data_IF_614574106623
#
_entry.id   IF_614574106623
#
_cell.length_a   1.000
_cell.length_b   1.000
_cell.length_c   1.000
_cell.angle_alpha   90.00
_cell.angle_beta   90.00
_cell.angle_gamma   90.00
#
_symmetry.space_group_name_H-M   'P 1'
#
loop_
_entity.id
_entity.type
_entity.pdbx_description
1 polymer ?
#
# COMPACT_ATOMS: atom_id res chain seq x y z
N UNK A 1 9.27 -10.27 -2.72
CA UNK A 1 8.54 -9.38 -1.69
C UNK A 1 9.51 -9.58 -0.13
N UNK A 2 9.13 -8.19 0.12
CA UNK A 2 9.19 -8.39 1.13
C UNK A 2 8.39 -8.32 2.54
N UNK A 3 8.17 -7.91 3.80
CA UNK A 3 6.86 -8.36 4.73
C UNK A 3 7.67 -7.29 5.79
N UNK A 4 6.32 -7.00 6.66
CA UNK A 4 6.57 -6.00 7.58
C UNK A 4 5.05 -5.56 8.29
N UNK A 5 5.05 -4.95 9.42
CA UNK A 5 3.31 -4.56 9.41
C UNK A 5 3.35 -5.21 11.13
N UNK A 6 4.33 -6.40 11.85
CA UNK A 6 4.11 -6.78 12.65
C UNK A 6 5.45 -5.87 13.91
N UNK A 7 4.36 -4.99 14.27
CA UNK A 7 4.94 -3.38 14.98
C UNK A 7 5.07 -4.16 16.39
N UNK A 8 4.32 -5.59 17.26
CA UNK A 8 4.25 -6.20 18.46
C UNK A 8 5.98 -6.53 18.72
N UNK A 9 6.31 -7.48 17.69
CA UNK A 9 7.39 -8.61 18.16
C UNK A 9 8.52 -8.59 16.75
N UNK A 10 7.72 -7.88 15.36
CA UNK A 10 8.81 -7.74 14.43
C UNK A 10 9.30 -9.21 13.81
N UNK A 11 8.78 -10.45 14.53
CA UNK A 11 8.81 -11.66 13.87
C UNK A 11 8.07 -12.50 13.02
N UNK A 12 6.65 -11.90 12.98
CA UNK A 12 5.59 -12.25 11.58
C UNK A 12 4.48 -12.97 12.65
N UNK A 13 4.80 -13.28 14.22
CA UNK A 13 3.51 -13.48 14.82
C UNK A 13 2.98 -12.27 15.40
N UNK A 14 2.96 -11.05 14.93
CA UNK A 14 2.01 -10.25 16.19
C UNK A 14 1.12 -9.55 15.05
N UNK A 15 0.77 -7.99 15.50
CA UNK A 15 0.01 -6.95 14.40
C UNK A 15 -1.14 -7.28 14.89
N UNK A 16 -2.29 -6.32 14.73
CA UNK A 16 -3.43 -6.12 14.89
C UNK A 16 -3.78 -4.92 14.12
N UNK A 17 -5.26 -5.29 13.71
CA UNK A 17 -6.30 -4.30 13.00
C UNK A 17 -7.03 -2.85 13.81
N UNK A 18 -6.94 -2.00 13.38
CA UNK A 18 -7.80 -1.03 13.86
C UNK A 18 -9.70 -2.08 14.39
N UNK A 19 -9.86 -2.94 13.72
CA UNK A 19 -10.80 -3.34 13.57
C UNK A 19 -10.76 -5.10 15.04
N UNK A 20 -9.16 -5.09 15.34
CA UNK A 20 -9.30 -5.93 16.08
C UNK A 20 -8.05 -6.73 15.83
N UNK A 21 -8.45 -8.11 16.75
CA UNK A 21 -6.83 -8.84 16.22
C UNK A 21 -6.90 -9.03 14.85
N UNK A 22 -7.74 -9.78 14.06
CA UNK A 22 -8.58 -10.41 12.63
C UNK A 22 -9.37 -9.44 11.88
N UNK A 23 -9.47 -9.01 10.75
CA UNK A 23 -10.42 -8.85 10.02
C UNK A 23 -10.22 -9.44 8.69
N UNK A 24 -11.70 -9.84 8.30
CA UNK A 24 -12.09 -10.35 6.86
C UNK A 24 -11.73 -9.92 5.64
N UNK A 25 -10.94 -10.48 4.81
CA UNK A 25 -10.97 -10.17 2.98
C UNK A 25 -12.29 -9.39 2.76
N UNK A 26 -11.79 -8.43 1.85
CA UNK A 26 -12.81 -7.47 1.69
C UNK A 26 -13.30 -7.92 -0.06
N UNK A 27 -12.38 -7.72 -1.15
CA UNK A 27 -12.49 -8.22 -2.42
C UNK A 27 -10.88 -8.81 -2.95
N UNK A 28 -10.96 -9.42 -3.79
CA UNK A 28 -9.90 -9.88 -4.60
C UNK A 28 -9.91 -9.00 -5.77
N UNK A 29 -10.01 -8.05 -6.07
CA UNK A 29 -10.36 -7.07 -7.38
C UNK A 29 -8.72 -6.83 -8.07
N UNK A 30 -8.02 -6.81 -7.46
CA UNK A 30 -6.71 -6.44 -7.83
C UNK A 30 -6.09 -7.64 -7.83
N UNK A 31 -4.96 -7.86 -9.21
CA UNK A 31 -3.69 -8.96 -8.97
C UNK A 31 -2.04 -8.67 -8.40
N UNK A 32 -1.82 -9.44 -8.09
CA UNK A 32 0.00 -8.91 -7.77
C UNK A 32 0.25 -9.35 -9.25
N UNK A 33 0.12 -8.50 -10.16
CA UNK A 33 0.72 -8.20 -11.64
C UNK A 33 1.92 -7.81 -11.78
N UNK A 34 2.45 -7.15 -11.34
CA UNK A 34 3.75 -6.27 -11.50
C UNK A 34 4.77 -6.07 -9.94
N UNK A 35 5.73 -5.70 -9.82
CA UNK A 35 6.43 -5.22 -8.92
C UNK A 35 5.94 -3.98 -8.00
N UNK A 36 6.11 -3.88 -6.82
CA UNK A 36 5.55 -2.71 -5.95
C UNK A 36 4.06 -2.51 -5.66
N UNK A 37 3.18 -3.87 -6.20
CA UNK A 37 2.02 -4.50 -5.41
C UNK A 37 2.32 -4.42 -3.75
N UNK A 38 1.26 -3.98 -3.42
CA UNK A 38 1.06 -3.81 -1.81
C UNK A 38 0.08 -4.54 -1.64
N UNK A 39 0.15 -5.78 -0.75
CA UNK A 39 -1.11 -6.76 0.41
C UNK A 39 -1.01 -7.08 0.95
N UNK A 40 -1.86 -7.10 1.52
CA UNK A 40 -2.26 -7.98 3.11
C UNK A 40 -1.53 -9.18 3.44
N UNK A 41 -0.48 -9.51 3.97
CA UNK A 41 -0.22 -10.84 4.93
C UNK A 41 -1.11 -10.87 5.52
N UNK A 42 -1.60 -12.34 5.46
CA UNK A 42 -2.87 -13.38 6.26
C UNK A 42 -1.97 -14.58 6.04
N UNK A 43 -1.92 -15.30 7.62
CA UNK A 43 -1.79 -16.62 8.15
C UNK A 43 -2.26 -17.66 7.07
N UNK A 44 -2.53 -18.95 7.45
CA UNK A 44 -2.60 -19.45 6.28
C UNK A 44 -4.21 -19.80 6.19
N UNK A 45 -4.82 -19.21 7.18
CA UNK A 45 -5.95 -19.48 7.34
C UNK A 45 -6.81 -18.48 6.87
N UNK A 46 -7.95 -18.17 6.37
CA UNK A 46 -8.94 -17.10 6.06
C UNK A 46 -9.47 -16.09 6.71
N UNK A 47 -9.46 -14.86 6.23
CA UNK A 47 -10.16 -14.17 7.13
C UNK A 47 -9.15 -13.83 8.59
N UNK A 48 -7.84 -13.64 8.26
CA UNK A 48 -7.21 -13.63 9.32
C UNK A 48 -5.96 -12.32 9.12
N UNK A 49 -6.29 -11.25 8.20
CA UNK A 49 -5.86 -10.25 7.73
C UNK A 49 -5.58 -9.60 9.31
N UNK A 50 -4.63 -8.71 9.09
CA UNK A 50 -4.25 -7.78 10.69
C UNK A 50 -3.40 -6.56 10.15
N UNK A 51 -2.66 -6.09 10.88
CA UNK A 51 -1.48 -5.25 10.25
C UNK A 51 -0.13 -5.69 9.53
N UNK A 52 -0.05 -6.70 9.29
CA UNK A 52 1.24 -7.48 8.30
C UNK A 52 0.66 -7.36 7.28
N UNK A 53 1.70 -6.49 5.55
CA UNK A 53 1.53 -6.38 4.89
C UNK A 53 2.61 -6.78 3.76
N UNK A 54 2.70 -7.58 2.73
CA UNK A 54 4.29 -7.13 1.81
C UNK A 54 3.71 -6.30 0.55
N UNK A 55 5.23 -6.12 0.11
CA UNK A 55 5.41 -5.51 -1.44
C UNK A 55 5.81 -6.36 -1.96
N UNK A 56 5.26 -6.32 -3.41
CA UNK A 56 5.88 -7.73 -4.40
C UNK A 56 7.64 -6.85 -4.91
N UNK A 57 8.05 -8.01 -5.32
CA UNK A 57 9.88 -7.20 -6.13
C UNK A 57 9.25 -8.03 -7.50
N UNK A 58 8.55 -8.43 -7.65
CA UNK A 58 7.88 -9.31 -8.92
C UNK A 58 6.24 -9.84 -9.56
N UNK A 59 5.87 -9.87 -10.73
CA UNK A 59 4.48 -10.32 -10.70
C UNK A 59 4.69 -12.04 -9.62
N UNK A 60 3.59 -11.98 -8.78
CA UNK A 60 2.99 -12.94 -8.32
C UNK A 60 1.74 -13.76 -8.28
N UNK A 61 1.63 -14.06 -9.38
CA UNK A 61 0.21 -14.27 -9.59
C UNK A 61 -0.59 -15.31 -9.05
N UNK A 62 0.71 -16.59 -7.82
CA UNK A 62 0.34 -17.69 -7.28
C UNK A 62 -0.45 -16.94 -5.80
N UNK A 63 -0.41 -16.36 -5.58
CA UNK A 63 -1.10 -15.01 -4.47
C UNK A 63 -2.12 -14.35 -4.42
N UNK A 64 -2.73 -14.30 -6.28
CA UNK A 64 -4.45 -14.35 -6.39
C UNK A 64 -5.61 -14.79 -5.84
N UNK A 65 -6.56 -13.60 -5.06
CA UNK A 65 -8.12 -14.76 -4.86
C UNK A 65 -7.48 -15.10 -3.41
N UNK A 66 -6.03 -15.21 -3.08
CA UNK A 66 -5.51 -15.41 -1.80
C UNK A 66 -5.16 -14.66 -0.75
N UNK A 67 -4.53 -13.52 -1.11
CA UNK A 67 -4.68 -12.08 -0.54
C UNK A 67 -4.94 -10.87 -1.30
N UNK A 68 -5.19 -10.15 -0.10
CA UNK A 68 -6.17 -8.90 -0.47
C UNK A 68 -5.26 -7.85 -1.22
N UNK A 69 -4.82 -7.48 -2.01
CA UNK A 69 -4.56 -6.34 -2.65
C UNK A 69 -5.28 -4.93 -2.08
N UNK A 70 -4.51 -3.80 -2.10
CA UNK A 70 -5.19 -2.82 -1.73
C UNK A 70 -4.23 -1.58 -1.60
N UNK A 71 -2.90 -1.97 -2.42
CA UNK A 71 -2.24 -0.72 -3.02
C UNK A 71 -0.80 -1.06 -3.92
N UNK A 72 -0.90 0.04 -4.26
CA UNK A 72 1.13 -0.15 -5.32
C UNK A 72 1.79 1.32 -4.41
N UNK A 73 3.11 0.86 -5.17
CA UNK A 73 4.24 1.77 -4.93
C UNK A 73 4.10 3.07 -6.46
N UNK A 74 4.10 4.17 -5.85
CA UNK A 74 3.84 5.03 -7.01
C UNK A 74 5.50 5.73 -7.04
N UNK A 75 6.37 5.55 -6.17
CA UNK A 75 7.81 6.00 -5.97
C UNK A 75 8.47 5.23 -4.83
N UNK A 76 10.06 5.23 -5.52
CA UNK A 76 11.03 4.73 -4.19
C UNK A 76 11.36 3.93 -4.73
N UNK A 77 11.49 2.95 -6.00
CA UNK A 77 11.67 2.13 -6.24
C UNK A 77 13.15 1.43 -6.09
N UNK A 78 13.59 2.58 -6.28
CA UNK A 78 15.05 2.67 -6.02
C UNK A 78 15.42 1.98 -4.43
N UNK A 79 14.67 2.49 -3.85
CA UNK A 79 14.61 1.80 -2.13
C UNK A 79 14.25 0.43 -2.06
N UNK A 80 13.19 0.47 -2.97
CA UNK A 80 12.65 -1.00 -3.03
C UNK A 80 13.40 -2.21 -3.64
N UNK A 81 14.45 -1.70 -4.50
CA UNK A 81 15.73 -2.22 -5.18
C UNK A 81 16.69 -2.86 -3.46
N UNK A 82 17.01 -1.39 -3.17
CA UNK A 82 18.30 -1.83 -1.63
C UNK A 82 17.23 -2.82 -1.17
N UNK A 83 15.76 -2.76 -0.80
CA UNK A 83 15.16 -3.35 0.08
C UNK A 83 15.62 -4.84 -0.22
N UNK A 84 15.33 -5.22 -1.52
CA UNK A 84 15.49 -6.41 -1.96
C UNK A 84 16.59 -7.39 -1.85
N UNK A 85 17.84 -6.26 -2.43
CA UNK A 85 19.44 -6.96 -1.96
C UNK A 85 19.63 -7.26 -0.79
N UNK A 86 18.73 -6.83 0.48
CA UNK A 86 19.08 -7.16 1.48
C UNK A 86 18.43 -9.02 1.47
N UNK A 87 17.39 -9.26 0.73
CA UNK A 87 16.54 -10.49 0.52
C UNK A 87 17.67 -11.60 0.95
N UNK A 88 17.58 -12.74 2.00
CA UNK A 88 18.30 -14.17 1.76
C UNK A 88 16.84 -15.26 1.33
N UNK A 89 17.51 -16.33 1.00
CA UNK A 89 16.43 -17.79 1.39
C UNK A 89 15.52 -17.80 2.16
N UNK A 90 16.04 -17.83 3.45
CA UNK A 90 15.38 -18.01 4.91
C UNK A 90 14.62 -16.94 5.12
N UNK A 91 14.11 -15.81 4.28
CA UNK A 91 13.47 -14.08 4.57
C UNK A 91 14.00 -13.54 5.41
N UNK A 92 14.91 -14.03 6.51
CA UNK A 92 15.45 -13.08 6.70
C UNK A 92 16.64 -12.07 6.18
N UNK A 93 16.15 -10.94 6.33
CA UNK A 93 17.33 -9.69 5.79
C UNK A 93 18.81 -9.76 6.34
N UNK A 94 19.84 -9.90 5.61
CA UNK A 94 21.03 -9.59 5.56
C UNK A 94 21.10 -8.57 6.17
N UNK A 95 20.93 -7.31 6.64
CA UNK A 95 20.88 -6.36 7.43
C UNK A 95 19.69 -5.93 8.01
N UNK A 96 19.37 -5.88 8.86
CA UNK A 96 18.03 -5.33 9.47
C UNK A 96 17.57 -3.73 8.65
N UNK A 97 16.16 -3.95 8.37
CA UNK A 97 15.52 -2.60 7.96
C UNK A 97 14.35 -2.83 8.48
N UNK A 98 14.15 -1.21 8.93
CA UNK A 98 13.16 -0.81 10.10
C UNK A 98 12.71 0.40 9.33
N UNK A 99 10.84 0.62 9.61
CA UNK A 99 10.51 2.17 9.06
C UNK A 99 10.78 3.13 10.08
N UNK A 100 11.39 3.99 9.40
CA UNK A 100 12.35 5.02 10.33
C UNK A 100 10.58 6.14 10.91
N UNK A 101 10.30 5.92 9.40
CA UNK A 101 9.00 7.23 9.56
C UNK A 101 7.88 6.74 8.68
N UNK A 102 6.28 6.93 8.95
CA UNK A 102 5.69 6.93 8.00
C UNK A 102 4.73 7.76 8.53
N UNK A 103 3.82 8.18 7.46
CA UNK A 103 2.69 8.87 7.75
C UNK A 103 1.86 9.28 6.43
N UNK A 104 0.57 9.90 6.23
CA UNK A 104 -0.49 10.21 5.49
C UNK A 104 0.10 11.46 5.39
N UNK A 105 0.30 11.64 3.46
CA UNK A 105 0.39 12.59 2.61
C UNK A 105 -1.24 13.22 2.06
N UNK A 106 -1.60 14.23 2.66
CA UNK A 106 -2.56 14.76 2.31
C UNK A 106 -2.74 14.96 0.94
N UNK A 107 -4.34 14.43 0.16
CA UNK A 107 -4.34 14.24 -1.51
C UNK A 107 -4.36 16.15 -1.52
N UNK A 108 -4.36 16.45 -0.98
CA UNK A 108 -4.25 18.10 -1.26
C UNK A 108 -2.96 18.64 -1.71
N UNK A 109 -2.19 17.75 -1.25
CA UNK A 109 -0.41 18.23 -1.23
C UNK A 109 -0.23 17.30 -1.90
N UNK A 110 -0.95 15.99 -2.81
CA UNK A 110 0.07 15.73 -4.06
C UNK A 110 -0.48 15.96 -5.20
N UNK A 111 1.05 17.28 -5.49
CA UNK A 111 0.92 17.42 -6.89
C UNK A 111 1.40 16.68 -7.89
N UNK A 112 0.62 16.72 -9.37
CA UNK A 112 1.31 16.03 -9.86
C UNK A 112 2.27 16.65 -10.67
N UNK A 113 3.18 16.20 -11.63
CA UNK A 113 4.40 16.87 -12.36
C UNK A 113 4.03 17.30 -13.26
N UNK A 114 3.23 18.40 -13.25
CA UNK A 114 3.47 19.82 -14.65
C UNK A 114 5.11 19.78 -15.09
N UNK A 115 5.04 19.62 -16.45
CA UNK A 115 5.96 19.37 -17.41
C UNK A 115 7.47 20.80 -16.99
N UNK A 116 6.89 21.72 -15.86
CA UNK A 116 8.02 22.49 -15.85
C UNK A 116 8.65 23.83 -14.52
N UNK A 117 8.64 22.85 -13.11
CA UNK A 117 9.27 23.03 -12.11
C UNK A 117 10.27 21.59 -11.31
N UNK A 118 11.30 22.17 -11.40
CA UNK A 118 12.08 21.57 -10.19
C UNK A 118 12.32 22.45 -9.24
N UNK A 119 11.41 21.98 -8.27
CA UNK A 119 12.15 22.50 -6.85
C UNK A 119 11.40 21.82 -5.54
N UNK A 120 11.98 21.22 -4.76
CA UNK A 120 11.43 20.39 -3.46
C UNK A 120 9.86 20.23 -2.85
N UNK A 121 9.18 20.13 -4.03
CA UNK A 121 8.19 19.31 -3.91
C UNK A 121 8.01 17.98 -4.07
N UNK A 122 7.25 16.94 -3.20
CA UNK A 122 7.17 15.50 -3.14
C UNK A 122 6.42 15.66 -4.72
N UNK A 123 7.16 15.70 -6.03
CA UNK A 123 6.73 15.43 -7.27
C UNK A 123 6.32 13.77 -7.84
N UNK A 124 5.41 13.03 -7.52
CA UNK A 124 4.97 12.06 -8.14
C UNK A 124 5.03 11.84 -9.69
N UNK A 125 5.36 11.27 -10.19
CA UNK A 125 5.59 10.81 -11.54
C UNK A 125 3.66 10.98 -12.15
N UNK A 126 3.47 11.57 -13.78
CA UNK A 126 2.24 11.16 -13.57
C UNK A 126 1.78 9.70 -13.35
N UNK A 127 0.81 9.25 -12.67
CA UNK A 127 0.15 8.09 -12.07
C UNK A 127 -1.00 8.03 -12.91
N UNK A 128 -1.29 7.23 -13.89
CA UNK A 128 -2.18 6.70 -14.65
C UNK A 128 -3.20 6.41 -13.82
N UNK A 129 -4.24 7.65 -13.48
CA UNK A 129 -5.29 7.45 -12.62
C UNK A 129 -5.98 6.28 -12.12
N UNK A 130 -5.40 5.88 -10.48
CA UNK A 130 -6.33 4.68 -10.13
C UNK A 130 -7.55 5.03 -11.06
N UNK A 131 -8.43 3.53 -11.09
CA UNK A 131 -9.51 3.19 -12.18
C UNK A 131 -11.27 4.21 -11.28
N UNK A 132 -10.70 4.62 -10.20
CA UNK A 132 -11.87 5.57 -9.57
C UNK A 132 -12.98 6.35 -10.64
N UNK A 133 -12.15 6.70 -11.50
CA UNK A 133 -12.82 7.09 -12.46
C UNK A 133 -13.60 6.20 -13.29
N UNK A 134 -13.42 5.61 -13.82
CA UNK A 134 -13.96 4.44 -14.52
C UNK A 134 -15.03 3.54 -14.40
N UNK A 135 -14.94 3.05 -13.06
CA UNK A 135 -16.04 2.51 -12.69
C UNK A 135 -17.86 3.19 -11.59
N UNK A 136 -16.90 4.42 -11.28
CA UNK A 136 -18.34 4.54 -11.39
C UNK A 136 -18.20 6.49 -12.18
N UNK A 137 -19.73 6.81 -12.22
CA UNK A 137 -19.76 7.56 -13.42
C UNK A 137 -19.85 8.59 -12.84
N UNK A 138 -18.48 9.41 -12.91
CA UNK A 138 -18.00 10.57 -11.88
C UNK A 138 -18.31 11.57 -12.99
N UNK A 139 -19.70 12.64 -12.28
CA UNK A 139 -19.90 13.92 -12.44
C UNK A 139 -18.93 14.73 -12.13
N UNK A 140 -18.09 15.43 -12.86
CA UNK A 140 -16.71 16.22 -12.28
C UNK A 140 -16.60 16.90 -11.10
N UNK A 141 -17.81 17.48 -10.87
CA UNK A 141 -18.20 18.43 -9.78
C UNK A 141 -19.18 18.27 -8.23
N UNK A 142 -19.52 17.34 -8.15
CA UNK A 142 -20.35 16.92 -6.94
C UNK A 142 -19.54 16.16 -5.80
N UNK A 143 -19.11 14.75 -6.88
CA UNK A 143 -18.10 13.57 -6.20
C UNK A 143 -17.27 14.20 -5.32
N UNK A 144 -16.62 14.87 -6.17
CA UNK A 144 -15.39 15.37 -5.27
C UNK A 144 -15.01 16.47 -4.14
N UNK A 145 -16.32 16.96 -4.21
CA UNK A 145 -16.71 17.63 -3.07
C UNK A 145 -17.29 16.62 -2.03
N UNK A 146 -18.02 15.52 -2.00
CA UNK A 146 -18.19 13.93 -1.36
C UNK A 146 -16.71 13.51 -0.77
N UNK A 147 -15.96 13.54 -1.77
CA UNK A 147 -14.89 12.82 -1.09
C UNK A 147 -14.37 13.51 -0.13
N UNK A 148 -13.81 15.03 -0.45
CA UNK A 148 -13.66 15.77 0.12
C UNK A 148 -13.93 16.28 1.58
N UNK A 149 -15.49 16.19 1.52
CA UNK A 149 -16.78 16.02 2.82
C UNK A 149 -15.93 14.72 3.83
N UNK A 150 -16.02 13.67 3.24
CA UNK A 150 -15.63 12.24 3.64
C UNK A 150 -14.62 12.26 3.94
N UNK A 151 -13.52 13.18 4.06
CA UNK A 151 -11.95 12.88 4.46
C UNK A 151 -12.05 13.56 5.56
N UNK A 152 -12.91 15.06 5.30
CA UNK A 152 -12.82 16.14 6.08
C UNK A 152 -13.68 15.39 7.69
N UNK A 153 -14.50 15.00 7.51
CA UNK A 153 -15.50 14.04 8.47
C UNK A 153 -14.50 13.19 9.49
N UNK A 154 -13.56 12.28 8.61
CA UNK A 154 -12.31 11.04 9.04
C UNK A 154 -11.75 11.72 9.87
N UNK A 155 -11.23 12.97 10.05
CA UNK A 155 -9.94 13.40 11.16
C UNK A 155 -11.21 14.27 12.47
N UNK A 156 -12.50 13.76 12.39
CA UNK A 156 -13.30 13.54 14.27
C UNK A 156 -13.37 13.15 14.90
N UNK A 157 -12.31 12.07 14.97
CA UNK A 157 -11.88 10.62 16.01
C UNK A 157 -10.35 10.51 16.27
#
# INVERSE_FOLDING_TARGET
MFQGGDFNFGNGYGGESIYGQYFRNEKFIYKHSKRGVLSMCQTSIKHTNNSQFFVTFKSCPWLDKKHVVFGNLEYGFDTLSYIEEQATLIGKPKKQVYIYNCGVIPLDKIKYKSRTNLNDDYIIPEVEMPLLEKEIGFNENSDINELKRIYKNSKRF
#
